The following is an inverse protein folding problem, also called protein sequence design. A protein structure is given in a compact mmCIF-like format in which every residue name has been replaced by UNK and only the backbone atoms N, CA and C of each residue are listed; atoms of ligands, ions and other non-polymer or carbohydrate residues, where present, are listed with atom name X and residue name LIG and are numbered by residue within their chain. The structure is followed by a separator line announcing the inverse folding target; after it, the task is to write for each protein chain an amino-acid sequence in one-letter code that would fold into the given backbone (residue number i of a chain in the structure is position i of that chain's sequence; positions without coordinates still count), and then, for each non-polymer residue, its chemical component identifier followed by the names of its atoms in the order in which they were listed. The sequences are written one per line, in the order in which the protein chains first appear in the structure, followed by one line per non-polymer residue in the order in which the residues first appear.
data_IF_351907118323
#
_entry.id   IF_351907118323
#
_cell.length_a   1.000
_cell.length_b   1.000
_cell.length_c   1.000
_cell.angle_alpha   90.00
_cell.angle_beta   90.00
_cell.angle_gamma   90.00
#
_symmetry.space_group_name_H-M   'P 1'
#
loop_
_entity.id
_entity.type
_entity.pdbx_description
1 polymer ?
#
# COMPACT_ATOMS: atom_id res chain seq x y z
N UNK A 1 -6.80 -47.39 -61.69
CA UNK A 1 -7.35 -46.35 -60.96
C UNK A 1 -5.57 -46.00 -59.73
N UNK A 2 -5.87 -44.53 -59.60
CA UNK A 2 -4.82 -43.85 -58.49
C UNK A 2 -4.80 -44.22 -56.89
N UNK A 3 -4.54 -44.80 -56.64
CA UNK A 3 -4.16 -44.76 -55.12
C UNK A 3 -3.64 -43.58 -54.64
N UNK A 4 -4.29 -42.40 -54.65
CA UNK A 4 -4.15 -41.18 -53.97
C UNK A 4 -3.00 -41.48 -52.60
N UNK A 5 -1.61 -41.64 -51.98
CA UNK A 5 -1.65 -41.50 -50.41
C UNK A 5 -2.33 -40.86 -49.49
N UNK A 6 -3.00 -41.46 -48.49
CA UNK A 6 -3.89 -41.18 -47.35
C UNK A 6 -3.09 -40.10 -46.66
N UNK A 7 -3.03 -38.74 -46.79
CA UNK A 7 -2.00 -38.33 -45.65
C UNK A 7 -2.48 -38.49 -44.01
N UNK A 8 -1.61 -38.83 -43.73
CA UNK A 8 -1.45 -39.83 -42.34
C UNK A 8 -1.39 -38.45 -41.15
N UNK A 9 -1.02 -37.04 -41.79
CA UNK A 9 -1.09 -35.79 -40.84
C UNK A 9 -1.98 -34.51 -41.52
N UNK A 10 -3.25 -35.11 -41.43
CA UNK A 10 -4.07 -33.83 -42.04
C UNK A 10 -3.88 -32.33 -41.26
N UNK A 11 -3.50 -31.48 -41.08
CA UNK A 11 -3.72 -30.11 -40.35
C UNK A 11 -4.76 -30.20 -39.89
N UNK A 12 -4.45 -29.30 -38.78
CA UNK A 12 -5.72 -29.35 -37.49
C UNK A 12 -6.77 -28.18 -38.05
N UNK A 13 -7.50 -28.61 -37.84
CA UNK A 13 -9.17 -27.95 -38.20
C UNK A 13 -8.87 -26.94 -37.22
N UNK A 14 -9.79 -25.88 -37.81
CA UNK A 14 -10.03 -24.40 -37.37
C UNK A 14 -10.57 -24.76 -35.63
N UNK A 15 -11.40 -26.14 -35.08
CA UNK A 15 -12.37 -26.40 -34.02
C UNK A 15 -11.24 -26.67 -32.96
N UNK A 16 -10.27 -27.89 -33.72
CA UNK A 16 -9.13 -28.39 -32.89
C UNK A 16 -8.09 -26.69 -32.30
N UNK A 17 -8.10 -26.09 -33.35
CA UNK A 17 -7.22 -25.06 -33.18
C UNK A 17 -7.55 -23.86 -32.13
N UNK A 18 -8.63 -24.07 -31.79
CA UNK A 18 -9.40 -23.10 -30.78
C UNK A 18 -9.68 -23.89 -29.69
N UNK A 19 -9.55 -25.17 -29.55
CA UNK A 19 -9.56 -25.80 -28.58
C UNK A 19 -8.39 -25.70 -27.69
N UNK A 20 -7.54 -25.79 -28.24
CA UNK A 20 -6.16 -25.36 -28.12
C UNK A 20 -5.62 -24.62 -27.33
N UNK A 21 -6.29 -23.54 -28.01
CA UNK A 21 -5.82 -21.95 -27.86
C UNK A 21 -6.60 -21.73 -26.79
N UNK A 22 -7.75 -22.38 -26.23
CA UNK A 22 -8.95 -22.32 -24.99
C UNK A 22 -7.77 -23.31 -24.04
N UNK A 23 -7.37 -23.85 -24.10
CA UNK A 23 -6.81 -24.92 -22.96
C UNK A 23 -5.46 -24.18 -22.72
N UNK A 24 -4.41 -23.82 -23.86
CA UNK A 24 -3.23 -22.58 -24.02
C UNK A 24 -3.54 -21.22 -22.95
N UNK A 25 -4.70 -21.17 -23.57
CA UNK A 25 -4.87 -19.65 -22.69
C UNK A 25 -5.81 -19.94 -20.91
N UNK A 26 -6.36 -21.09 -21.04
CA UNK A 26 -6.85 -21.73 -19.58
C UNK A 26 -5.75 -21.97 -18.54
N UNK A 27 -4.31 -22.79 -18.89
CA UNK A 27 -3.38 -22.99 -18.65
C UNK A 27 -2.27 -21.55 -17.93
N UNK A 28 -2.38 -20.98 -18.65
CA UNK A 28 -1.56 -19.52 -18.40
C UNK A 28 -2.54 -18.68 -17.85
N UNK A 29 -3.62 -18.71 -17.49
CA UNK A 29 -4.62 -18.10 -16.23
C UNK A 29 -4.46 -18.81 -15.40
N UNK A 30 -4.36 -20.55 -14.98
CA UNK A 30 -4.55 -21.22 -13.85
C UNK A 30 -3.13 -21.27 -13.22
N UNK A 31 -2.01 -20.63 -14.32
CA UNK A 31 -0.81 -20.64 -13.94
C UNK A 31 -0.45 -19.31 -13.10
N UNK A 32 -1.09 -18.24 -13.77
CA UNK A 32 -0.99 -16.84 -13.06
C UNK A 32 -1.81 -16.78 -11.82
N UNK A 33 -2.94 -17.54 -11.89
CA UNK A 33 -3.68 -17.67 -10.48
C UNK A 33 -2.61 -17.91 -9.22
N UNK A 34 -2.18 -19.85 -9.73
CA UNK A 34 -1.60 -20.19 -8.31
C UNK A 34 -0.31 -19.28 -7.90
N UNK A 35 0.23 -18.62 -9.08
CA UNK A 35 1.63 -18.21 -8.79
C UNK A 35 1.01 -16.78 -7.69
N UNK A 36 -0.28 -16.07 -7.89
CA UNK A 36 -0.52 -14.82 -7.47
C UNK A 36 -1.13 -15.49 -5.96
N UNK A 37 -1.61 -17.10 -5.89
CA UNK A 37 -1.89 -17.35 -4.68
C UNK A 37 -0.53 -17.60 -3.95
N UNK A 38 0.44 -18.37 -4.00
CA UNK A 38 1.89 -18.60 -3.89
C UNK A 38 2.62 -17.47 -3.47
N UNK A 39 2.35 -15.95 -3.97
CA UNK A 39 3.56 -14.67 -3.67
C UNK A 39 2.40 -14.35 -2.40
N UNK A 40 1.28 -14.39 -2.36
CA UNK A 40 0.48 -14.16 -1.49
C UNK A 40 0.40 -14.75 0.03
N UNK A 41 0.58 -16.34 -0.10
CA UNK A 41 0.94 -16.70 1.01
C UNK A 41 2.27 -16.39 1.37
N UNK A 42 3.35 -15.85 0.57
CA UNK A 42 4.78 -15.94 0.91
C UNK A 42 5.17 -14.92 1.95
N UNK A 43 3.97 -13.72 1.28
CA UNK A 43 4.24 -12.12 1.79
C UNK A 43 3.68 -12.64 3.34
N UNK A 44 2.54 -12.98 3.72
CA UNK A 44 2.04 -13.40 4.88
C UNK A 44 3.51 -14.31 5.98
N UNK A 45 3.81 -14.99 5.24
CA UNK A 45 5.10 -15.62 6.00
C UNK A 45 6.37 -15.41 6.33
N UNK A 46 6.56 -14.02 5.74
CA UNK A 46 8.10 -13.42 5.76
C UNK A 46 8.00 -12.72 7.12
N UNK A 47 9.09 -12.50 7.67
CA UNK A 47 9.07 -12.71 9.08
C UNK A 47 9.32 -10.99 9.42
N UNK A 48 8.99 -10.78 10.25
CA UNK A 48 9.53 -9.13 10.46
C UNK A 48 10.43 -8.65 10.54
N UNK A 49 11.73 -9.80 10.85
CA UNK A 49 13.36 -9.27 10.45
C UNK A 49 13.69 -8.90 9.30
N UNK A 50 12.94 -9.69 7.95
CA UNK A 50 12.84 -9.54 6.80
C UNK A 50 12.53 -7.83 6.58
N UNK A 51 11.68 -7.78 6.90
CA UNK A 51 10.64 -6.15 6.38
C UNK A 51 11.89 -5.12 7.48
N UNK A 52 12.39 -5.30 8.46
CA UNK A 52 13.37 -4.63 9.06
C UNK A 52 14.56 -4.35 8.21
N UNK A 53 15.38 -5.48 7.92
CA UNK A 53 16.21 -5.69 6.85
C UNK A 53 16.35 -4.63 5.78
N UNK A 54 15.04 -5.04 4.90
CA UNK A 54 14.63 -4.34 3.78
C UNK A 54 14.24 -2.75 4.11
N UNK A 55 13.66 -1.93 5.66
CA UNK A 55 13.96 -1.27 5.80
C UNK A 55 15.42 -0.65 5.88
N UNK A 56 15.89 -0.99 6.52
CA UNK A 56 18.02 -0.69 7.02
C UNK A 56 18.22 -0.43 5.27
N UNK A 57 17.99 -0.90 4.70
CA UNK A 57 18.45 -0.35 2.98
C UNK A 57 17.43 0.98 2.77
N UNK A 58 15.99 0.58 2.90
CA UNK A 58 15.37 1.85 1.94
C UNK A 58 14.90 3.07 2.70
N UNK A 59 14.73 3.15 3.98
CA UNK A 59 14.37 4.23 4.73
C UNK A 59 15.03 5.41 4.75
N UNK A 60 17.17 4.69 5.13
CA UNK A 60 18.20 6.09 4.73
C UNK A 60 18.00 6.76 3.27
N UNK A 61 17.25 6.34 2.61
CA UNK A 61 17.50 7.18 1.14
C UNK A 61 16.06 8.34 1.52
N UNK A 62 14.62 8.38 2.64
CA UNK A 62 14.39 9.09 2.64
C UNK A 62 14.73 9.98 3.97
N UNK A 63 15.15 9.26 5.12
CA UNK A 63 15.83 9.34 6.13
C UNK A 63 16.81 11.07 6.07
N UNK A 64 17.44 10.56 5.15
CA UNK A 64 18.99 11.95 4.90
C UNK A 64 18.15 13.02 4.46
N UNK A 65 16.94 13.02 3.73
CA UNK A 65 15.92 13.92 3.67
C UNK A 65 15.18 14.60 4.28
N UNK A 66 14.67 13.74 5.44
CA UNK A 66 13.94 13.89 6.65
C UNK A 66 14.26 14.37 7.89
N UNK A 67 14.66 16.05 7.58
CA UNK A 67 15.44 16.95 8.70
C UNK A 67 14.78 16.91 9.80
N UNK A 68 15.43 16.84 10.95
CA UNK A 68 14.74 17.17 12.14
C UNK A 68 14.06 18.89 12.16
N UNK A 69 12.66 18.46 12.87
CA UNK A 69 12.13 19.92 12.77
C UNK A 69 10.77 19.80 13.57
N UNK A 70 10.26 21.16 13.96
CA UNK A 70 8.93 20.80 14.87
C UNK A 70 7.40 20.40 14.34
N UNK A 71 7.34 20.13 12.65
CA UNK A 71 6.79 19.25 12.01
C UNK A 71 6.70 18.08 12.21
N UNK A 72 7.90 17.67 11.81
CA UNK A 72 8.45 16.11 11.96
C UNK A 72 8.25 15.83 13.42
N UNK A 73 8.60 16.56 14.23
CA UNK A 73 7.91 16.12 16.06
C UNK A 73 6.21 16.16 15.87
N UNK A 74 5.82 16.91 15.38
CA UNK A 74 4.49 16.85 15.34
C UNK A 74 3.52 15.67 14.78
N UNK A 75 4.19 15.14 13.83
CA UNK A 75 3.55 14.38 13.18
C UNK A 75 3.86 12.99 13.90
N UNK A 76 4.89 12.69 14.43
CA UNK A 76 5.25 11.52 14.90
C UNK A 76 4.55 11.39 16.71
N UNK A 77 4.14 12.63 17.47
CA UNK A 77 3.35 12.71 18.10
C UNK A 77 1.41 12.46 17.63
N UNK A 78 1.60 12.99 16.24
CA UNK A 78 0.31 12.12 15.85
C UNK A 78 -0.07 10.74 15.51
N UNK A 79 1.04 10.08 15.02
CA UNK A 79 1.46 8.86 15.12
C UNK A 79 1.31 7.71 16.56
N UNK A 80 1.77 8.50 17.50
CA UNK A 80 1.66 7.95 18.34
C UNK A 80 0.51 7.91 19.24
N UNK A 81 -0.16 8.70 18.67
CA UNK A 81 -1.76 8.47 19.06
C UNK A 81 -2.71 8.04 18.55
N UNK A 82 -1.98 7.42 17.64
CA UNK A 82 -2.80 6.29 16.73
C UNK A 82 -2.27 4.60 16.79
N UNK A 83 -1.07 4.58 17.62
CA UNK A 83 -0.02 3.27 17.53
C UNK A 83 -0.75 3.02 19.13
N UNK A 84 -0.86 3.83 20.27
CA UNK A 84 -1.77 3.44 21.41
C UNK A 84 -3.42 2.79 21.26
N UNK A 85 -3.41 3.05 20.40
CA UNK A 85 -4.52 2.19 19.82
C UNK A 85 -4.75 1.04 19.01
N UNK A 86 -3.33 0.57 18.15
CA UNK A 86 -3.18 -0.11 17.50
C UNK A 86 -3.77 -1.34 17.99
N UNK A 87 -4.60 -3.00 17.27
CA UNK A 87 -4.12 -4.03 18.27
C UNK A 87 -2.83 -4.62 18.33
N UNK A 88 -2.44 -5.18 19.51
CA UNK A 88 -1.66 -6.03 20.07
C UNK A 88 -0.77 -6.58 19.22
N UNK A 89 -1.09 -7.71 18.38
CA UNK A 89 -0.16 -7.95 16.78
C UNK A 89 0.51 -7.09 16.20
N UNK A 90 -0.42 -5.71 15.61
CA UNK A 90 0.16 -4.17 15.27
C UNK A 90 1.49 -3.94 15.90
N UNK A 91 1.26 -3.50 16.92
CA UNK A 91 2.47 -3.05 18.10
C UNK A 91 3.55 -4.06 18.16
N UNK A 92 3.39 -5.25 18.11
CA UNK A 92 4.49 -6.42 18.50
C UNK A 92 5.60 -6.67 17.59
N UNK A 93 7.09 -5.53 18.27
CA UNK A 93 8.12 -5.96 17.46
C UNK A 93 8.24 -4.99 16.38
N UNK A 94 7.18 -3.80 15.99
CA UNK A 94 7.37 -2.82 15.28
C UNK A 94 7.68 -1.16 15.65
N UNK A 95 8.09 -0.20 14.91
CA UNK A 95 9.00 0.52 15.38
C UNK A 95 8.42 2.00 14.30
N UNK A 96 6.94 2.40 14.76
CA UNK A 96 7.03 3.23 13.90
C UNK A 96 7.43 4.39 13.61
N UNK A 97 7.46 5.21 12.59
CA UNK A 97 7.91 6.26 12.89
C UNK A 97 7.59 7.34 11.31
N UNK A 98 7.03 8.49 11.37
CA UNK A 98 7.01 9.60 10.22
C UNK A 98 8.33 9.89 9.54
N UNK A 99 8.70 10.17 8.09
CA UNK A 99 9.92 10.94 7.72
C UNK A 99 8.99 12.17 7.03
N UNK A 100 9.02 13.37 7.66
CA UNK A 100 8.69 14.29 6.80
C UNK A 100 9.30 15.10 5.44
N UNK A 101 9.48 14.93 4.15
CA UNK A 101 9.61 15.36 3.07
C UNK A 101 9.22 17.07 2.67
N UNK A 102 9.93 17.55 2.98
CA UNK A 102 9.47 19.06 3.26
C UNK A 102 9.88 20.01 1.13
N UNK A 103 8.83 18.90 -0.04
CA UNK A 103 8.84 19.10 -0.78
C UNK A 103 7.19 19.20 -1.07
N UNK A 104 7.01 19.41 -2.39
CA UNK A 104 5.71 20.00 -2.63
C UNK A 104 4.95 18.76 -3.31
N UNK A 105 5.26 17.83 -3.47
CA UNK A 105 4.50 16.45 -3.70
C UNK A 105 3.19 16.10 -2.94
N UNK A 106 2.55 15.79 -3.64
CA UNK A 106 0.99 15.61 -2.24
C UNK A 106 1.01 13.93 -2.33
N UNK A 107 1.46 13.47 -1.33
CA UNK A 107 1.66 12.32 -1.36
C UNK A 107 2.04 11.93 0.37
N UNK A 108 1.61 10.39 0.62
CA UNK A 108 2.01 9.93 1.72
C UNK A 108 2.34 8.37 1.21
N UNK A 109 3.55 7.88 2.12
CA UNK A 109 3.43 5.98 1.52
C UNK A 109 4.41 5.84 2.74
N UNK A 110 3.94 4.17 3.08
CA UNK A 110 4.30 3.38 3.75
C UNK A 110 5.60 2.37 3.37
N UNK A 111 7.04 2.61 3.69
CA UNK A 111 7.86 1.99 3.59
C UNK A 111 8.14 0.53 4.38
N UNK A 112 8.86 -0.49 3.94
CA UNK A 112 9.64 -1.37 4.66
C UNK A 112 9.99 -1.01 5.88
N UNK A 113 10.21 -1.41 6.80
CA UNK A 113 10.96 -1.03 8.29
C UNK A 113 9.69 0.36 9.23
N UNK A 114 8.60 -0.01 9.07
CA UNK A 114 7.38 1.21 10.13
C UNK A 114 7.79 2.56 9.64
N UNK A 115 8.39 2.70 8.24
CA UNK A 115 8.33 3.91 8.01
C UNK A 115 7.22 4.63 7.48
N UNK A 116 6.64 5.89 7.60
CA UNK A 116 5.54 6.56 6.51
C UNK A 116 6.37 8.00 6.26
N UNK A 117 6.61 7.64 5.01
CA UNK A 117 7.08 9.44 4.40
C UNK A 117 5.37 9.86 4.45
N UNK A 118 5.73 11.09 4.42
CA UNK A 118 4.83 12.25 4.44
C UNK A 118 5.71 13.45 3.89
N UNK A 119 4.72 13.85 2.69
CA UNK A 119 5.38 15.49 1.86
C UNK A 119 4.75 16.65 2.39
N UNK A 120 5.68 17.88 2.66
CA UNK A 120 4.93 18.63 2.63
C UNK A 120 3.78 19.29 2.10
N UNK A 121 3.48 18.62 0.42
CA UNK A 121 2.85 19.02 -0.76
C UNK A 121 1.16 18.12 0.13
N UNK A 122 0.91 17.12 0.65
CA UNK A 122 -0.09 16.52 1.46
C UNK A 122 -0.20 17.23 2.68
N UNK A 123 0.37 18.20 3.77
CA UNK A 123 -0.02 18.70 4.64
C UNK A 123 -0.84 20.02 4.01
N UNK A 124 -0.32 20.76 3.18
CA UNK A 124 -0.49 21.94 2.49
C UNK A 124 -2.09 21.78 1.94
N UNK A 125 -2.86 20.06 1.92
CA UNK A 125 -4.07 19.88 0.60
C UNK A 125 -4.84 19.83 2.59
N UNK A 126 -3.88 19.54 3.52
CA UNK A 126 -5.43 18.91 4.83
C UNK A 126 -5.72 20.12 5.29
N UNK A 127 -6.45 19.96 6.17
CA UNK A 127 -7.43 21.07 6.94
C UNK A 127 -8.09 20.85 7.97
N UNK A 128 -8.02 19.95 8.44
CA UNK A 128 -8.05 19.79 9.51
C UNK A 128 -7.33 18.09 10.57
N UNK A 129 -6.93 18.19 11.67
CA UNK A 129 -6.40 17.14 12.16
C UNK A 129 -6.68 15.68 12.00
N UNK A 130 -7.92 15.74 11.54
CA UNK A 130 -8.76 14.51 11.59
C UNK A 130 -8.28 13.90 10.27
N UNK A 131 -8.44 14.72 8.96
CA UNK A 131 -7.98 14.39 7.88
C UNK A 131 -6.58 13.71 7.77
N UNK A 132 -5.59 14.42 8.14
CA UNK A 132 -4.41 13.79 7.95
C UNK A 132 -3.69 12.78 9.48
N UNK A 133 -4.71 12.78 10.43
CA UNK A 133 -5.26 11.19 11.50
C UNK A 133 -5.64 9.97 10.48
N UNK A 134 -7.02 10.26 9.56
CA UNK A 134 -7.46 10.10 8.63
C UNK A 134 -5.87 8.97 7.61
N UNK A 135 -5.33 10.32 7.16
CA UNK A 135 -4.24 9.44 6.46
C UNK A 135 -3.15 8.68 6.81
N UNK A 136 -2.39 9.30 7.86
CA UNK A 136 -1.75 8.08 9.27
C UNK A 136 -2.26 6.91 9.00
N UNK A 137 -3.57 6.90 9.66
CA UNK A 137 -4.18 5.92 10.10
C UNK A 137 -4.36 4.55 8.68
N UNK A 138 -4.58 4.92 7.44
CA UNK A 138 -4.60 4.71 6.21
C UNK A 138 -3.39 4.08 6.09
N UNK A 139 -2.43 4.54 6.04
CA UNK A 139 -0.98 4.22 5.91
C UNK A 139 -0.78 2.99 6.72
N UNK A 140 -1.08 3.03 8.23
CA UNK A 140 -1.17 1.88 9.19
C UNK A 140 -1.55 0.80 8.67
N UNK A 141 -3.30 1.04 8.24
CA UNK A 141 -3.75 -0.20 7.49
C UNK A 141 -2.76 -0.39 6.62
N UNK A 142 -1.67 -0.20 5.58
CA UNK A 142 -1.07 -0.90 4.84
C UNK A 142 -0.43 -2.12 5.38
N UNK A 143 0.26 -1.18 6.86
CA UNK A 143 1.23 -2.29 7.22
C UNK A 143 0.87 -3.39 7.81
N UNK A 144 -0.86 -3.18 8.42
CA UNK A 144 -1.79 -4.15 8.87
C UNK A 144 -1.42 -5.63 7.92
N UNK A 145 -1.89 -4.95 6.69
CA UNK A 145 -2.48 -5.84 5.79
C UNK A 145 -0.55 -6.14 5.12
N UNK A 146 0.26 -5.22 5.50
CA UNK A 146 1.74 -5.79 4.38
C UNK A 146 1.65 -5.65 2.82
N UNK A 147 0.70 -4.33 2.70
CA UNK A 147 0.88 -3.91 1.26
C UNK A 147 1.97 -3.09 0.78
N UNK A 148 2.52 -2.86 1.61
CA UNK A 148 3.94 -2.10 1.28
C UNK A 148 5.12 -2.94 0.88
N UNK A 149 4.84 -4.63 1.29
CA UNK A 149 5.70 -5.59 0.27
C UNK A 149 4.98 -6.38 -0.64
N UNK A 150 3.81 -6.06 -1.08
CA UNK A 150 3.13 -6.25 -1.94
C UNK A 150 3.71 -5.85 -3.29
N UNK A 151 3.38 -4.11 -2.65
CA UNK A 151 3.72 -3.25 -3.50
C UNK A 151 5.44 -3.15 -4.38
N UNK A 152 6.42 -4.11 -3.58
CA UNK A 152 7.68 -4.10 -4.03
C UNK A 152 7.71 -5.36 -5.34
N UNK A 153 6.43 -5.67 -5.57
CA UNK A 153 6.72 -6.51 -7.06
C UNK A 153 7.03 -8.07 -6.42
N UNK A 154 6.45 -9.02 -7.23
CA UNK A 154 6.05 -10.23 -6.32
C UNK A 154 7.77 -10.92 -6.89
N UNK A 155 8.75 -10.58 -7.88
CA UNK A 155 9.79 -10.91 -8.27
C UNK A 155 10.48 -10.59 -7.27
N UNK A 156 10.81 -9.48 -6.65
CA UNK A 156 11.44 -8.90 -5.74
C UNK A 156 11.39 -9.51 -4.43
N UNK A 157 10.40 -9.62 -4.00
CA UNK A 157 9.57 -10.11 -2.58
C UNK A 157 10.17 -11.45 -2.45
N UNK A 158 9.92 -12.55 -3.57
CA UNK A 158 10.74 -13.80 -3.66
C UNK A 158 12.01 -13.52 -3.93
N UNK A 159 12.66 -12.92 -4.14
CA UNK A 159 14.89 -13.09 -4.03
C UNK A 159 14.61 -12.05 -2.71
N UNK A 160 14.30 -11.62 -2.11
CA UNK A 160 14.78 -11.09 -1.10
C UNK A 160 14.52 -11.98 0.02
N UNK A 161 12.99 -12.63 0.19
CA UNK A 161 12.75 -14.20 0.70
C UNK A 161 14.10 -15.17 1.06
N UNK A 162 14.35 -15.65 -0.99
CA UNK A 162 15.49 -16.32 -1.09
C UNK A 162 16.80 -16.08 -0.60
N UNK A 163 16.87 -14.52 -0.94
CA UNK A 163 18.57 -14.34 -0.43
C UNK A 163 18.37 -14.37 1.56
N UNK A 164 17.55 -13.97 2.07
CA UNK A 164 17.50 -14.10 3.61
C UNK A 164 17.47 -15.72 3.92
N UNK A 165 16.56 -16.53 3.86
CA UNK A 165 16.46 -18.14 3.56
C UNK A 165 17.54 -18.88 3.64
N UNK A 166 18.48 -18.06 2.11
CA UNK A 166 20.11 -19.18 2.06
C UNK A 166 21.20 -17.67 2.71
N UNK A 167 20.73 -17.02 3.61
CA UNK A 167 21.95 -16.16 4.26
C UNK A 167 22.80 -16.02 3.50
N UNK A 168 22.61 -15.24 1.95
CA UNK A 168 23.36 -13.90 1.26
C UNK A 168 22.61 -12.49 1.24
N UNK A 169 23.85 -11.93 2.27
CA UNK A 169 23.77 -10.90 2.21
C UNK A 169 23.80 -9.77 1.33
N UNK A 170 24.61 -10.45 0.16
CA UNK A 170 25.13 -9.67 -1.02
C UNK A 170 23.92 -9.51 -2.04
N UNK A 171 23.20 -10.27 -2.41
CA UNK A 171 21.90 -10.67 -2.79
C UNK A 171 20.82 -10.06 -2.55
N UNK A 172 20.98 -10.01 -0.95
CA UNK A 172 19.65 -9.28 -0.13
C UNK A 172 19.75 -7.82 -0.23
N UNK A 173 21.03 -6.66 -0.33
CA UNK A 173 21.41 -6.21 -0.37
C UNK A 173 21.33 -5.70 -1.88
N UNK A 174 22.04 -6.27 -3.31
CA UNK A 174 21.39 -5.55 -4.30
C UNK A 174 19.18 -5.85 -4.72
N UNK A 175 19.12 -6.89 -3.87
CA UNK A 175 17.36 -6.89 -4.34
C UNK A 175 16.57 -5.84 -3.37
N UNK A 176 17.54 -5.23 -2.20
CA UNK A 176 16.42 -3.96 -1.64
C UNK A 176 16.84 -2.98 -2.61
N UNK A 177 17.98 -2.60 -3.09
CA UNK A 177 18.01 -1.80 -4.21
C UNK A 177 17.28 -1.35 -5.00
N UNK A 178 16.61 -2.16 -5.67
CA UNK A 178 15.69 -2.64 -6.55
C UNK A 178 14.29 -1.66 -5.78
N UNK A 179 13.96 -2.12 -4.66
CA UNK A 179 12.94 -1.67 -3.88
C UNK A 179 12.40 -0.52 -3.89
N UNK A 180 13.48 0.51 -3.71
CA UNK A 180 12.96 2.09 -3.31
C UNK A 180 12.09 2.40 -5.25
N UNK A 181 12.81 2.01 -6.03
CA UNK A 181 12.48 2.19 -7.56
C UNK A 181 10.59 1.46 -7.96
N UNK A 182 10.92 -0.07 -7.02
CA UNK A 182 9.76 -0.46 -7.02
C UNK A 182 8.37 0.39 -6.44
N UNK A 183 8.74 0.69 -5.26
CA UNK A 183 7.78 1.38 -4.04
C UNK A 183 7.20 2.83 -4.56
N UNK A 184 8.21 3.54 -5.37
CA UNK A 184 7.45 4.70 -5.61
C UNK A 184 6.89 4.53 -6.91
N UNK A 185 7.06 3.56 -8.00
CA UNK A 185 6.05 2.97 -8.97
C UNK A 185 4.84 2.00 -7.90
N UNK A 186 4.76 1.93 -7.15
CA UNK A 186 3.46 1.05 -6.43
C UNK A 186 2.30 1.74 -6.81
N UNK A 187 1.22 0.45 -7.03
CA UNK A 187 0.26 1.04 -7.04
C UNK A 187 -0.67 -0.05 -5.98
N UNK A 188 -1.94 0.43 -5.41
CA UNK A 188 -2.93 -0.57 -4.19
C UNK A 188 -4.11 -0.90 -5.03
N UNK A 189 -4.54 -2.32 -4.88
CA UNK A 189 -5.26 -2.57 -5.39
C UNK A 189 -6.65 -1.91 -4.92
N UNK A 190 -7.68 -2.10 -5.74
CA UNK A 190 -8.98 -1.52 -5.26
C UNK A 190 -9.22 -2.67 -3.54
N UNK A 191 -9.41 -3.39 -3.65
CA UNK A 191 -9.15 -4.05 -2.21
C UNK A 191 -8.15 -3.83 -1.58
N UNK A 192 -7.12 -4.03 -1.36
CA UNK A 192 -5.71 -3.04 -0.29
C UNK A 192 -6.42 -1.67 0.48
N UNK A 193 -6.54 -1.04 -0.96
CA UNK A 193 -7.41 0.33 -0.59
C UNK A 193 -8.49 0.16 0.71
N UNK A 194 -9.58 -0.49 0.18
CA UNK A 194 -10.33 -0.87 0.86
C UNK A 194 -10.31 -1.48 2.48
N UNK A 195 -9.56 -2.15 2.58
CA UNK A 195 -8.94 -2.81 3.70
C UNK A 195 -8.21 -1.72 4.88
N UNK A 196 -7.44 -0.90 4.06
CA UNK A 196 -6.93 0.14 4.73
C UNK A 196 -7.68 1.50 5.18
N UNK A 197 -8.22 1.66 4.36
CA UNK A 197 -9.79 2.63 4.68
C UNK A 197 -10.61 1.87 5.96
N UNK A 198 -10.68 0.76 6.01
CA UNK A 198 -12.02 0.23 6.85
C UNK A 198 -10.80 0.10 8.31
N UNK A 199 -9.76 -0.12 8.22
CA UNK A 199 -8.82 0.05 9.40
C UNK A 199 -8.20 1.19 10.12
N UNK A 200 -7.90 1.91 8.77
CA UNK A 200 -7.80 3.41 9.18
C UNK A 200 -9.00 4.17 10.12
N UNK A 201 -10.33 3.91 9.05
CA UNK A 201 -11.54 4.49 10.15
C UNK A 201 -11.81 3.37 11.26
N UNK A 202 -11.53 2.34 11.65
CA UNK A 202 -11.76 1.73 13.25
C UNK A 202 -10.91 2.65 14.03
N UNK A 203 -9.30 3.08 13.53
CA UNK A 203 -7.79 3.40 13.99
C UNK A 203 -8.75 5.21 14.72
N UNK A 204 -9.62 5.57 13.41
CA UNK A 204 -9.54 6.72 13.87
C UNK A 204 -10.87 7.07 15.09
N UNK A 205 -12.00 6.22 14.85
CA UNK A 205 -12.74 6.16 16.27
C UNK A 205 -12.20 5.78 17.24
N UNK A 206 -11.42 4.81 17.21
CA UNK A 206 -10.73 4.22 18.51
C UNK A 206 -9.90 5.21 19.25
N UNK A 207 -9.16 6.28 18.86
CA UNK A 207 -8.66 7.22 18.98
C UNK A 207 -9.38 9.06 19.35
N UNK A 208 -10.62 9.04 18.44
CA UNK A 208 -11.64 10.16 18.50
C UNK A 208 -12.73 9.99 19.62
N UNK A 209 -13.14 8.88 19.71
CA UNK A 209 -14.53 8.50 19.70
C UNK A 209 -15.59 8.88 18.62
N UNK A 210 -15.11 9.30 17.51
CA UNK A 210 -15.93 9.76 16.25
C UNK A 210 -14.87 9.74 14.84
N UNK A 211 -15.82 10.07 13.88
CA UNK A 211 -15.01 9.62 12.59
C UNK A 211 -15.13 11.25 11.71
N UNK A 212 -15.65 12.27 12.35
CA UNK A 212 -15.30 13.44 11.50
C UNK A 212 -14.11 14.07 10.90
N UNK A 213 -14.38 14.04 9.45
CA UNK A 213 -13.41 14.37 8.81
C UNK A 213 -12.23 13.00 7.92
N UNK A 214 -12.91 11.93 7.91
CA UNK A 214 -12.75 11.17 7.37
C UNK A 214 -12.52 10.85 6.15
N UNK A 215 -13.37 11.43 5.68
CA UNK A 215 -13.79 11.37 4.21
C UNK A 215 -13.52 12.79 3.04
N UNK A 216 -12.89 13.66 3.99
CA UNK A 216 -12.98 14.98 3.12
C UNK A 216 -11.45 15.20 2.93
N UNK A 217 -10.59 15.07 3.30
CA UNK A 217 -9.24 15.52 1.93
C UNK A 217 -9.53 13.95 1.04
N UNK A 218 -9.98 12.83 1.17
CA UNK A 218 -10.25 11.76 -0.17
C UNK A 218 -11.71 12.73 -1.22
N UNK A 219 -12.24 13.01 -0.45
CA UNK A 219 -13.60 14.29 -1.42
C UNK A 219 -12.92 15.43 -1.90
N UNK A 220 -12.17 16.13 -1.42
CA UNK A 220 -11.16 17.60 -2.03
C UNK A 220 -10.19 16.57 -3.34
N UNK A 221 -9.37 15.90 -2.89
CA UNK A 221 -8.66 15.19 -3.82
C UNK A 221 -9.97 14.43 -4.88
N UNK A 222 -11.02 14.18 -5.06
CA UNK A 222 -11.51 13.78 -6.18
C UNK A 222 -12.46 14.82 -7.09
N UNK A 223 -12.46 15.88 -6.39
CA UNK A 223 -12.83 17.20 -6.61
C UNK A 223 -12.26 18.26 -7.53
N UNK A 224 -10.35 17.71 -7.64
CA UNK A 224 -9.64 17.62 -8.39
C UNK A 224 -9.29 17.23 -9.62
N UNK A 225 -10.29 16.73 -10.38
CA UNK A 225 -9.76 15.43 -11.35
C UNK A 225 -8.56 15.92 -12.64
N UNK A 226 -7.74 15.69 -12.79
CA UNK A 226 -6.17 15.78 -13.63
C UNK A 226 -5.57 16.66 -13.14
N UNK A 227 -5.92 17.06 -11.66
CA UNK A 227 -4.34 17.39 -10.74
C UNK A 227 -3.32 16.43 -10.55
N UNK A 228 -2.25 16.46 -10.79
CA UNK A 228 -1.40 15.43 -10.69
C UNK A 228 -0.57 15.15 -9.57
N UNK A 229 -1.68 14.80 -8.52
CA UNK A 229 -1.33 14.34 -7.09
C UNK A 229 -1.00 12.63 -7.37
N UNK A 230 0.63 12.78 -6.77
CA UNK A 230 1.09 11.68 -7.07
C UNK A 230 0.35 10.38 -5.80
N UNK A 231 -0.13 11.25 -4.88
CA UNK A 231 -1.21 10.06 -4.10
C UNK A 231 -2.36 9.71 -5.00
N UNK A 232 -2.91 10.24 -6.05
CA UNK A 232 -3.70 9.63 -6.49
C UNK A 232 -3.29 9.15 -7.36
N UNK A 233 -1.78 8.65 -8.06
CA UNK A 233 -1.30 7.58 -8.74
C UNK A 233 -1.00 6.60 -8.17
N UNK A 234 -0.88 6.46 -6.61
CA UNK A 234 -0.45 5.26 -5.75
C UNK A 234 -1.45 4.72 -5.45
N UNK A 235 -2.83 5.43 -4.91
CA UNK A 235 -4.26 5.77 -3.64
C UNK A 235 -5.30 5.78 -4.96
N UNK A 236 -5.58 4.88 -5.43
CA UNK A 236 -6.67 5.24 -6.88
C UNK A 236 -8.00 5.57 -6.40
N UNK A 237 -8.94 5.86 -7.11
CA UNK A 237 -10.00 6.25 -7.00
C UNK A 237 -11.16 7.01 -5.88
N UNK A 238 -10.23 8.17 -5.87
CA UNK A 238 -10.82 8.87 -4.41
C UNK A 238 -12.58 8.86 -4.04
N UNK A 239 -12.98 9.08 -5.16
CA UNK A 239 -14.40 9.43 -4.97
C UNK A 239 -15.04 7.88 -4.46
N UNK A 240 -15.32 6.83 -5.30
CA UNK A 240 -15.65 5.53 -4.62
C UNK A 240 -14.95 4.91 -3.09
N UNK A 241 -13.91 5.32 -2.99
CA UNK A 241 -13.25 5.11 -1.61
C UNK A 241 -14.37 5.85 -0.53
N UNK A 242 -14.81 7.41 -0.69
CA UNK A 242 -15.74 8.65 0.31
C UNK A 242 -16.73 7.51 -0.09
N UNK A 243 -17.71 6.90 -0.95
CA UNK A 243 -19.02 6.11 -0.95
C UNK A 243 -18.47 4.67 -0.43
N UNK A 244 -17.58 4.27 -0.31
CA UNK A 244 -17.83 3.22 0.55
C UNK A 244 -17.10 3.43 1.75
N UNK A 245 -16.53 4.57 2.68
CA UNK A 245 -16.01 5.16 4.31
C UNK A 245 -17.20 5.10 4.40
N UNK A 246 -18.20 6.64 3.80
CA UNK A 246 -19.77 7.08 3.70
C UNK A 246 -20.74 5.76 4.62
N UNK A 247 -20.86 4.63 3.63
CA UNK A 247 -21.40 3.24 3.74
C UNK A 247 -21.01 2.68 5.32
N UNK A 248 -19.36 2.57 5.35
CA UNK A 248 -18.75 2.06 6.32
C UNK A 248 -19.21 2.61 7.77
N UNK A 249 -19.29 4.09 7.71
CA UNK A 249 -19.33 4.66 8.50
C UNK A 249 -20.82 4.28 8.97
N UNK A 250 -22.14 4.55 8.89
CA UNK A 250 -23.45 4.46 8.41
C UNK A 250 -23.77 3.11 9.08
N UNK A 251 -22.71 1.68 8.32
CA UNK A 251 -23.17 0.68 9.05
C UNK A 251 -22.39 0.36 9.95
N UNK A 252 -21.30 1.13 10.81
CA UNK A 252 -20.86 0.84 11.93
C UNK A 252 -21.47 1.82 13.22
N UNK A 253 -22.53 2.44 12.84
CA UNK A 253 -23.01 3.52 13.07
C UNK A 253 -21.92 4.80 14.08
N UNK A 254 -20.97 4.73 13.30
CA UNK A 254 -20.14 5.65 13.92
C UNK A 254 -20.36 7.01 14.01
N UNK A 255 -19.88 7.98 15.61
CA UNK A 255 -20.73 9.05 15.50
C UNK A 255 -19.93 9.72 14.25
N UNK A 256 -20.31 11.25 13.95
CA UNK A 256 -19.63 12.13 13.53
C UNK A 256 -19.76 13.30 14.54
N UNK A 257 -18.36 13.42 15.17
CA UNK A 257 -18.45 14.38 16.07
C UNK A 257 -17.52 15.96 15.41
N UNK A 258 -16.77 16.76 16.31
CA UNK A 258 -16.50 18.36 15.54
C UNK A 258 -15.13 17.89 15.34
N UNK A 259 -14.79 18.16 13.56
CA UNK A 259 -13.40 17.98 13.52
C UNK A 259 -12.34 19.10 14.64
N UNK A 260 -11.41 18.37 14.70
CA UNK A 260 -10.20 18.83 14.82
C UNK A 260 -9.32 19.85 14.42
N UNK A 261 -9.00 21.50 15.33
CA UNK A 261 -8.13 21.95 14.23
C UNK A 261 -6.52 21.31 13.66
N UNK A 262 -6.25 21.51 12.72
CA UNK A 262 -4.44 21.51 12.63
C UNK A 262 -3.65 22.02 13.48
N UNK A 263 -2.72 20.87 14.05
CA UNK A 263 -1.37 21.62 14.93
C UNK A 263 -1.48 22.84 14.23
N UNK A 264 -0.57 23.77 15.29
CA UNK A 264 -0.27 25.12 14.54
C UNK A 264 1.24 25.26 13.69
N UNK A 265 2.05 24.09 14.46
CA UNK A 265 3.28 23.43 13.77
C UNK A 265 3.07 23.04 11.99
N UNK A 266 1.82 22.80 11.80
CA UNK A 266 1.46 22.16 10.50
C UNK A 266 0.95 23.05 9.55
N UNK A 267 0.58 24.24 10.22
CA UNK A 267 0.07 25.20 9.43
C UNK A 267 1.02 26.16 8.44
#
# INVERSE_FOLDING_TARGET
MSNAPTNRNPPPSNRQLLILLGLFIGFIVAVLWLLNLLVNGLIGMIPLSVEQKLGAVIVPVYEKQAKPSPTQDTLNQLLDRLEQKLPAEQQKGRDYQVLYLPESTVNAIALPGDAIVIYQGLLEQAESENELMMVLAHELGHFAHRDHLRGLGRVLVVRVALAYFLGDAGALQSAASGAVEAIARSQYSQSQEQEADAFGLMLLYDTYGHVAGATDFFERMSEKPGANFAFLSTHPAPKKRVEELERLIKKQGYEIGTRSPLPKTLK
#
